data_IF_073325358498
#
_entry.id   IF_073325358498
#
_cell.length_a   1.000
_cell.length_b   1.000
_cell.length_c   1.000
_cell.angle_alpha   90.00
_cell.angle_beta   90.00
_cell.angle_gamma   90.00
#
_symmetry.space_group_name_H-M   'P 1'
#
loop_
_entity.id
_entity.type
_entity.pdbx_description
1 polymer ?
#
# COMPACT_ATOMS: atom_id res chain seq x y z
N UNK A 1 -20.69 33.65 -40.19
CA UNK A 1 -19.84 32.89 -40.53
C UNK A 1 -18.36 33.38 -40.68
N UNK A 2 -18.15 32.40 -39.52
CA UNK A 2 -16.84 32.42 -39.97
C UNK A 2 -16.04 31.14 -40.00
N UNK A 3 -15.14 31.53 -41.27
CA UNK A 3 -14.54 30.62 -41.55
C UNK A 3 -13.92 29.51 -41.34
N UNK A 4 -14.53 27.85 -41.27
CA UNK A 4 -13.53 26.96 -40.35
C UNK A 4 -12.20 27.55 -41.36
N UNK A 5 -10.96 27.76 -40.37
CA UNK A 5 -9.38 27.67 -41.02
C UNK A 5 -9.34 26.19 -41.15
N UNK A 6 -9.22 25.77 -42.38
CA UNK A 6 -8.70 23.70 -42.48
C UNK A 6 -7.49 23.90 -42.21
N UNK A 7 -7.02 23.41 -40.92
CA UNK A 7 -5.37 23.16 -40.58
C UNK A 7 -4.98 22.29 -41.85
N UNK A 8 -3.72 22.38 -42.27
CA UNK A 8 -3.23 21.63 -42.99
C UNK A 8 -2.72 20.24 -42.13
N UNK A 9 -3.15 19.41 -42.91
CA UNK A 9 -3.20 17.73 -42.63
C UNK A 9 -2.08 17.68 -41.97
N UNK A 10 -2.12 17.12 -40.76
CA UNK A 10 -0.35 17.46 -39.47
C UNK A 10 -0.22 15.99 -39.91
N UNK A 11 1.43 16.33 -40.98
CA UNK A 11 2.04 15.10 -40.83
C UNK A 11 2.82 14.30 -39.89
N UNK A 12 2.42 13.29 -39.14
CA UNK A 12 3.17 13.12 -37.75
C UNK A 12 4.81 12.57 -38.40
N UNK A 13 5.70 13.65 -37.62
CA UNK A 13 6.97 13.85 -38.28
C UNK A 13 8.24 12.34 -37.93
N UNK A 14 7.01 11.56 -37.18
CA UNK A 14 7.91 10.54 -36.45
C UNK A 14 7.67 9.22 -37.47
N UNK A 15 6.52 9.03 -38.34
CA UNK A 15 6.14 7.97 -38.96
C UNK A 15 5.86 8.60 -40.40
N UNK A 16 5.97 10.05 -40.69
CA UNK A 16 5.88 11.00 -41.95
C UNK A 16 4.38 10.16 -42.22
N UNK A 17 3.61 10.04 -42.17
CA UNK A 17 2.15 9.65 -42.24
C UNK A 17 1.12 11.22 -41.54
N UNK A 18 -0.07 11.21 -42.31
CA UNK A 18 -1.02 11.75 -41.66
C UNK A 18 -1.76 11.28 -40.72
N UNK A 19 -2.15 12.15 -39.80
CA UNK A 19 -3.76 11.42 -39.05
C UNK A 19 -4.32 10.66 -39.82
N UNK A 20 -5.37 10.93 -40.98
CA UNK A 20 -6.26 10.02 -41.71
C UNK A 20 -5.35 8.88 -42.04
N UNK A 21 -3.99 8.60 -42.51
CA UNK A 21 -3.73 7.17 -43.02
C UNK A 21 -3.50 6.46 -41.85
N UNK A 22 -3.13 7.51 -40.59
CA UNK A 22 -2.91 6.30 -39.42
C UNK A 22 -4.15 5.61 -38.69
N UNK A 23 -4.84 6.74 -39.04
CA UNK A 23 -6.35 5.92 -38.39
C UNK A 23 -6.84 4.63 -39.55
N UNK A 24 -6.31 4.70 -40.92
CA UNK A 24 -6.88 3.75 -41.66
C UNK A 24 -5.84 2.78 -41.51
N UNK A 25 -4.62 2.65 -41.27
CA UNK A 25 -3.99 1.77 -40.46
C UNK A 25 -4.49 1.10 -39.17
N UNK A 26 -4.49 1.79 -38.22
CA UNK A 26 -4.97 1.07 -37.38
C UNK A 26 -6.49 0.44 -37.11
N UNK A 27 -7.35 0.92 -38.05
CA UNK A 27 -8.48 0.16 -38.42
C UNK A 27 -8.28 -1.28 -39.01
N UNK A 28 -7.46 -1.21 -40.20
CA UNK A 28 -7.19 -2.41 -40.74
C UNK A 28 -6.22 -3.78 -39.71
N UNK A 29 -5.71 -2.92 -39.21
CA UNK A 29 -4.95 -3.76 -37.88
C UNK A 29 -5.72 -4.65 -36.96
N UNK A 30 -6.56 -3.68 -36.56
CA UNK A 30 -7.75 -4.12 -35.56
C UNK A 30 -8.99 -5.09 -36.47
N UNK A 31 -9.16 -4.84 -37.77
CA UNK A 31 -10.16 -6.16 -38.31
C UNK A 31 -9.14 -7.21 -38.46
N UNK A 32 -7.99 -6.80 -38.98
CA UNK A 32 -7.05 -7.99 -39.45
C UNK A 32 -6.42 -8.59 -38.20
N UNK A 33 -6.50 -8.04 -37.20
CA UNK A 33 -6.11 -8.77 -35.95
C UNK A 33 -6.04 -10.11 -35.74
N UNK A 34 -4.92 -10.87 -36.11
CA UNK A 34 -4.91 -12.35 -35.78
C UNK A 34 -4.57 -12.14 -34.18
N UNK A 35 -6.01 -12.44 -33.46
CA UNK A 35 -6.11 -13.10 -31.93
C UNK A 35 -4.34 -14.15 -31.74
N UNK A 36 -4.06 -13.82 -30.64
CA UNK A 36 -2.75 -14.75 -30.45
C UNK A 36 -3.18 -15.57 -29.80
N UNK A 37 -2.95 -16.66 -30.85
CA UNK A 37 -3.01 -18.47 -30.35
C UNK A 37 -1.81 -18.87 -29.48
N UNK A 38 -1.33 -17.82 -28.64
CA UNK A 38 -0.64 -17.73 -27.62
C UNK A 38 -1.04 -18.68 -26.10
N UNK A 39 0.09 -19.57 -25.68
CA UNK A 39 0.01 -20.19 -24.68
C UNK A 39 -0.64 -18.89 -23.48
N UNK A 40 -1.83 -19.65 -22.89
CA UNK A 40 -2.64 -18.91 -21.72
C UNK A 40 -1.35 -18.73 -20.77
N UNK A 41 -1.11 -16.70 -20.37
CA UNK A 41 -0.60 -16.56 -19.56
C UNK A 41 -0.70 -16.83 -18.48
N UNK A 42 -0.22 -17.37 -17.43
CA UNK A 42 -1.02 -17.64 -15.97
C UNK A 42 -0.85 -16.44 -15.55
N UNK A 43 -2.00 -16.03 -15.21
CA UNK A 43 -2.36 -14.64 -14.50
C UNK A 43 -2.48 -14.75 -12.89
N UNK A 44 -1.40 -14.48 -12.49
CA UNK A 44 -1.19 -14.39 -11.20
C UNK A 44 -1.98 -13.70 -10.30
N UNK A 45 -2.92 -13.84 -10.17
CA UNK A 45 -4.42 -13.47 -9.65
C UNK A 45 -3.51 -12.69 -8.20
N UNK A 46 -3.27 -11.44 -8.26
CA UNK A 46 -3.12 -10.48 -7.18
C UNK A 46 -3.80 -10.79 -6.12
N UNK A 47 -3.10 -10.64 -4.31
CA UNK A 47 -3.96 -11.63 -3.42
C UNK A 47 -4.90 -10.54 -3.29
N UNK A 48 -6.28 -11.05 -2.66
CA UNK A 48 -7.45 -10.20 -2.57
C UNK A 48 -7.63 -9.47 -1.78
N UNK A 49 -7.46 -7.90 -2.00
CA UNK A 49 -7.28 -6.68 -1.06
C UNK A 49 -8.39 -6.80 -0.55
N UNK A 50 -9.02 -7.27 0.30
CA UNK A 50 -9.98 -7.23 1.33
C UNK A 50 -10.52 -6.29 2.48
N UNK A 51 -9.69 -5.28 2.08
CA UNK A 51 -10.29 -3.69 2.79
C UNK A 51 -8.99 -2.66 2.56
N UNK A 52 -9.54 -1.60 2.06
CA UNK A 52 -8.07 -0.71 2.26
C UNK A 52 -8.92 0.41 3.45
N UNK A 53 -7.65 0.34 4.29
CA UNK A 53 -8.48 1.50 5.20
C UNK A 53 -7.47 2.83 5.18
N UNK A 54 -8.13 4.30 4.46
CA UNK A 54 -7.71 5.46 4.56
C UNK A 54 -7.22 6.10 5.94
N UNK A 55 -6.40 6.28 6.18
CA UNK A 55 -5.77 7.13 8.09
C UNK A 55 -5.45 8.12 7.04
N UNK A 56 -6.13 9.61 8.10
CA UNK A 56 -5.37 10.81 7.60
C UNK A 56 -4.33 11.05 8.70
N UNK A 57 -2.99 11.62 8.95
CA UNK A 57 -2.23 11.94 9.51
C UNK A 57 -2.28 13.58 9.76
N UNK A 58 -2.48 14.64 10.34
CA UNK A 58 -1.54 15.63 10.93
C UNK A 58 -0.22 15.36 10.54
N UNK A 59 0.24 17.07 10.36
CA UNK A 59 1.92 16.73 9.83
C UNK A 59 2.76 16.44 11.12
N UNK A 60 2.79 17.04 12.14
CA UNK A 60 2.83 17.20 13.36
C UNK A 60 2.86 15.02 13.89
N UNK A 61 1.77 15.09 13.15
CA UNK A 61 1.69 12.93 14.16
C UNK A 61 2.79 12.57 12.75
N UNK A 62 2.36 12.75 11.33
CA UNK A 62 3.61 11.73 10.75
C UNK A 62 5.18 12.40 10.58
N UNK A 63 5.57 13.31 11.66
CA UNK A 63 6.75 13.51 12.01
C UNK A 63 6.74 12.27 13.08
N UNK A 64 6.48 12.43 14.13
CA UNK A 64 5.79 11.73 15.52
C UNK A 64 5.95 10.26 14.48
N UNK A 65 5.48 10.23 13.92
CA UNK A 65 5.36 8.22 13.66
C UNK A 65 6.62 8.01 12.14
N UNK A 66 7.33 9.04 11.55
CA UNK A 66 8.80 9.11 11.39
C UNK A 66 9.69 8.83 11.85
N UNK A 67 10.00 9.31 12.97
CA UNK A 67 10.51 9.20 14.14
C UNK A 67 10.30 7.89 14.97
N UNK A 68 9.38 7.41 15.41
CA UNK A 68 9.11 6.47 15.74
C UNK A 68 9.92 4.65 14.84
N UNK A 69 9.34 5.07 13.30
CA UNK A 69 10.05 4.08 12.89
C UNK A 69 11.35 4.14 12.23
N UNK A 70 12.11 5.55 12.40
CA UNK A 70 13.21 4.97 12.16
C UNK A 70 14.35 4.86 13.59
N UNK A 71 13.53 5.32 14.66
CA UNK A 71 14.24 4.18 16.09
C UNK A 71 13.51 2.56 15.79
N UNK A 72 13.20 2.30 15.41
CA UNK A 72 12.84 0.96 14.99
C UNK A 72 13.30 0.12 14.14
N UNK A 73 14.06 1.17 13.21
CA UNK A 73 14.82 0.35 11.79
C UNK A 73 13.92 -0.31 10.77
N UNK A 74 12.64 0.55 10.69
CA UNK A 74 11.71 0.49 9.71
C UNK A 74 11.25 1.13 8.56
N UNK A 75 11.40 0.71 7.77
CA UNK A 75 10.75 1.36 6.65
C UNK A 75 9.23 2.06 6.90
N UNK A 76 8.89 3.30 6.46
CA UNK A 76 7.72 4.22 7.78
C UNK A 76 6.33 3.04 7.01
N UNK A 77 6.09 2.88 5.19
CA UNK A 77 5.37 1.86 5.25
C UNK A 77 5.23 0.67 5.78
N UNK A 78 6.50 0.07 6.06
CA UNK A 78 6.56 -1.20 6.96
C UNK A 78 5.80 -1.37 8.48
N UNK A 79 6.43 0.01 9.19
CA UNK A 79 5.96 0.52 10.59
C UNK A 79 4.43 0.64 10.54
N UNK A 80 4.17 1.53 10.08
CA UNK A 80 2.57 1.51 9.80
C UNK A 80 1.67 0.59 9.67
N UNK A 81 2.01 -0.36 8.87
CA UNK A 81 1.29 -1.65 8.29
C UNK A 81 1.29 -2.44 9.60
N UNK A 82 2.44 -3.17 10.06
CA UNK A 82 3.07 -3.54 11.42
C UNK A 82 1.90 -3.43 12.19
N UNK A 83 2.23 -1.64 12.96
CA UNK A 83 1.18 -1.23 13.69
C UNK A 83 -0.27 -1.72 13.58
N UNK A 84 -0.69 -1.29 12.39
CA UNK A 84 -2.22 -1.43 12.07
C UNK A 84 -3.12 -2.91 12.42
N UNK A 85 -1.74 -4.28 11.74
CA UNK A 85 -2.06 -5.04 12.50
C UNK A 85 -1.75 -5.71 13.81
N UNK A 86 -0.69 -5.31 14.46
CA UNK A 86 -0.89 -5.66 15.66
C UNK A 86 -2.38 -4.56 16.76
N UNK A 87 -3.03 -3.57 16.01
CA UNK A 87 -3.72 -2.83 16.89
C UNK A 87 -4.78 -3.37 15.74
N UNK A 88 -5.06 -3.95 15.39
CA UNK A 88 -6.04 -5.11 14.30
C UNK A 88 -6.43 -6.56 15.36
N UNK A 89 -5.21 -6.66 16.45
CA UNK A 89 -5.35 -7.62 17.62
C UNK A 89 -6.49 -7.44 18.80
N UNK A 90 -7.30 -7.41 18.54
CA UNK A 90 -8.50 -7.42 20.26
C UNK A 90 -7.23 -7.49 21.59
N UNK A 91 -6.24 -6.55 21.21
CA UNK A 91 -6.16 -6.29 23.17
C UNK A 91 -6.58 -5.92 24.34
N UNK A 92 -6.88 -7.56 25.01
CA UNK A 92 -7.39 -7.63 25.88
C UNK A 92 -6.95 -6.79 27.46
N UNK A 93 -6.74 -5.34 27.47
CA UNK A 93 -6.10 -4.95 28.45
C UNK A 93 -6.55 -5.06 29.71
N UNK A 94 -7.67 -5.37 30.04
CA UNK A 94 -7.82 -5.80 31.27
C UNK A 94 -6.98 -7.23 31.71
N UNK A 95 -6.64 -8.14 30.96
CA UNK A 95 -5.44 -9.48 31.10
C UNK A 95 -4.38 -8.82 31.44
N UNK A 96 -3.82 -8.09 30.68
CA UNK A 96 -2.77 -7.50 30.81
C UNK A 96 -2.69 -7.02 32.15
N UNK A 97 -3.11 -6.13 32.06
CA UNK A 97 -3.50 -5.50 33.61
C UNK A 97 -3.76 -6.66 35.00
N UNK A 98 -4.13 -8.03 34.94
CA UNK A 98 -4.44 -8.72 35.98
C UNK A 98 -3.34 -9.23 35.87
N UNK A 99 -2.29 -9.80 34.98
CA UNK A 99 -1.11 -10.22 34.73
C UNK A 99 0.12 -9.48 35.23
N UNK A 100 0.02 -8.00 34.82
CA UNK A 100 1.31 -7.28 35.34
C UNK A 100 0.88 -7.53 37.14
N UNK A 101 -0.45 -7.35 37.49
CA UNK A 101 -0.49 -7.05 38.73
C UNK A 101 0.24 -8.37 39.85
N UNK A 102 -0.31 -9.34 39.19
CA UNK A 102 -0.15 -10.96 39.40
C UNK A 102 1.70 -11.28 39.57
N UNK A 103 2.05 -10.20 38.45
CA UNK A 103 4.13 -10.36 38.14
C UNK A 103 4.11 -9.84 39.01
N UNK A 104 3.55 -8.48 40.04
CA UNK A 104 3.95 -7.46 40.56
C UNK A 104 3.79 -7.88 42.23
N UNK A 105 2.88 -8.51 42.47
CA UNK A 105 2.64 -9.73 43.68
C UNK A 105 3.67 -10.75 44.07
N UNK A 106 4.14 -11.17 42.89
CA UNK A 106 4.79 -12.29 42.75
C UNK A 106 6.30 -11.59 43.12
N UNK A 107 6.78 -10.86 42.36
CA UNK A 107 8.17 -10.06 42.70
C UNK A 107 8.09 -9.80 44.60
N UNK A 108 6.83 -8.88 44.48
CA UNK A 108 7.03 -8.46 46.37
C UNK A 108 7.32 -9.77 46.78
N UNK A 109 6.50 -10.86 46.67
CA UNK A 109 6.50 -11.84 48.12
C UNK A 109 7.98 -12.66 47.91
N UNK A 110 8.82 -13.02 46.39
CA UNK A 110 10.19 -12.98 46.26
C UNK A 110 11.04 -12.03 47.00
N UNK A 111 10.45 -10.65 46.91
CA UNK A 111 11.67 -9.91 47.65
C UNK A 111 11.32 -9.75 49.56
N UNK A 112 9.94 -9.69 49.94
CA UNK A 112 9.81 -10.16 51.12
C UNK A 112 10.69 -11.51 51.78
N UNK A 113 10.42 -12.87 51.08
CA UNK A 113 11.21 -14.07 50.83
C UNK A 113 12.50 -13.56 50.90
N UNK A 114 13.19 -13.26 50.44
CA UNK A 114 14.76 -12.73 50.48
C UNK A 114 15.59 -12.17 51.38
N UNK A 115 14.26 -10.82 51.70
CA UNK A 115 14.61 -9.92 52.51
C UNK A 115 14.46 -10.67 54.01
N UNK A 116 13.43 -11.67 54.37
CA UNK A 116 13.43 -12.44 55.76
C UNK A 116 14.29 -13.89 56.05
N UNK A 117 15.19 -13.66 54.97
CA UNK A 117 16.28 -14.65 55.06
C UNK A 117 17.53 -14.18 55.36
N UNK A 118 17.65 -12.60 55.80
CA UNK A 118 18.87 -11.95 55.46
C UNK A 118 19.18 -11.58 57.26
#
# INVERSE_FOLDING_TARGET
MGAVMNKPQEIDEVTGLSVAEMEAIAEDLYEHRQEPDGPEVPVEHAPEIRSVVSVRFSRRELDDIAAAARAADQPLSTYIRNAALTAAVTVDLEAAHRALHAATQALGRLGRSLGSAA
#
